data_IF_056035219476
#
_entry.id   IF_056035219476
#
_cell.length_a   1.000
_cell.length_b   1.000
_cell.length_c   1.000
_cell.angle_alpha   90.00
_cell.angle_beta   90.00
_cell.angle_gamma   90.00
#
_symmetry.space_group_name_H-M   'P 1'
#
loop_
_entity.id
_entity.type
_entity.pdbx_description
1 polymer ?
#
# COMPACT_ATOMS: atom_id res chain seq x y z
N UNK A 1 31.57 -26.31 38.12
CA UNK A 1 29.57 -25.99 38.04
C UNK A 1 29.53 -24.69 37.41
N UNK A 2 29.53 -24.04 36.20
CA UNK A 2 30.07 -23.20 35.36
C UNK A 2 29.90 -23.10 33.92
N UNK A 3 29.50 -24.03 33.48
CA UNK A 3 29.37 -24.26 31.69
C UNK A 3 27.35 -24.58 32.00
N UNK A 4 26.55 -24.84 33.03
CA UNK A 4 24.97 -25.41 32.64
C UNK A 4 24.26 -23.79 32.96
N UNK A 5 25.07 -22.95 33.39
CA UNK A 5 24.02 -21.60 32.83
C UNK A 5 24.29 -21.04 31.95
N UNK A 6 24.83 -21.28 31.25
CA UNK A 6 25.05 -20.47 30.03
C UNK A 6 23.92 -20.92 28.87
N UNK A 7 23.94 -22.35 28.56
CA UNK A 7 22.50 -23.05 27.52
C UNK A 7 21.25 -22.87 28.21
N UNK A 8 21.24 -22.18 29.42
CA UNK A 8 19.64 -21.74 29.81
C UNK A 8 19.55 -20.14 28.94
N UNK A 9 20.49 -19.38 29.11
CA UNK A 9 20.45 -17.95 28.66
C UNK A 9 19.74 -18.00 26.91
N UNK A 10 20.47 -18.65 26.22
CA UNK A 10 20.93 -18.93 24.55
C UNK A 10 18.82 -19.88 24.17
N UNK A 11 18.63 -20.41 25.41
CA UNK A 11 17.37 -20.78 24.93
C UNK A 11 16.11 -20.38 25.28
N UNK A 12 16.24 -18.91 25.86
CA UNK A 12 14.91 -17.87 25.83
C UNK A 12 15.03 -16.46 24.92
N UNK A 13 16.33 -16.32 23.87
CA UNK A 13 16.02 -15.34 22.89
C UNK A 13 15.45 -16.13 21.74
N UNK A 14 15.39 -17.56 21.28
CA UNK A 14 14.35 -17.81 20.23
C UNK A 14 12.90 -17.78 20.63
N UNK A 15 12.23 -17.56 21.94
CA UNK A 15 10.79 -17.39 21.77
C UNK A 15 10.35 -15.84 21.28
N UNK A 16 11.22 -14.78 21.39
CA UNK A 16 10.34 -13.40 20.70
C UNK A 16 10.16 -13.31 19.66
N UNK A 17 10.96 -14.08 18.96
CA UNK A 17 10.81 -14.06 16.99
C UNK A 17 9.87 -14.73 16.51
N UNK A 18 8.66 -15.36 17.10
CA UNK A 18 7.51 -15.56 16.97
C UNK A 18 5.92 -14.88 17.02
N UNK A 19 6.02 -13.74 16.73
CA UNK A 19 4.23 -13.16 16.96
C UNK A 19 4.77 -11.69 16.49
N UNK A 20 5.30 -11.16 15.05
CA UNK A 20 4.23 -10.19 14.53
C UNK A 20 3.26 -10.86 13.67
N UNK A 21 2.15 -11.38 14.55
CA UNK A 21 1.14 -11.42 13.79
C UNK A 21 0.68 -10.58 13.37
N UNK A 22 -0.14 -10.81 12.54
CA UNK A 22 -0.35 -9.84 11.05
C UNK A 22 -1.77 -9.14 11.58
N UNK A 23 -1.27 -7.37 12.39
CA UNK A 23 -2.27 -6.61 12.23
C UNK A 23 -3.01 -6.44 10.75
N UNK A 24 -4.30 -7.58 10.88
CA UNK A 24 -5.14 -7.81 9.38
C UNK A 24 -6.35 -6.33 10.27
N UNK A 25 -5.22 -5.52 9.96
CA UNK A 25 -6.10 -4.08 9.70
C UNK A 25 -7.34 -4.31 9.27
N UNK A 26 -8.19 -4.21 9.34
CA UNK A 26 -9.59 -4.16 8.52
C UNK A 26 -9.58 -3.60 7.18
N UNK A 27 -8.96 -4.31 6.04
CA UNK A 27 -8.89 -3.70 4.66
C UNK A 27 -10.17 -2.82 4.50
N UNK A 28 -10.10 -1.67 4.17
CA UNK A 28 -11.37 -0.93 3.96
C UNK A 28 -11.40 -1.04 2.30
N UNK A 29 -12.86 -1.30 2.16
CA UNK A 29 -13.04 -1.97 0.40
C UNK A 29 -12.99 -0.55 -0.39
N UNK A 30 -12.70 -0.95 -1.59
CA UNK A 30 -12.81 0.56 -2.49
C UNK A 30 -13.80 1.15 -2.28
N UNK A 31 -14.47 2.52 -2.37
CA UNK A 31 -15.29 3.47 -2.89
C UNK A 31 -15.57 3.06 -4.61
N UNK A 32 -16.62 3.04 -5.09
CA UNK A 32 -17.16 3.63 -5.70
C UNK A 32 -16.68 5.12 -6.58
N UNK A 33 -15.27 5.48 -6.54
CA UNK A 33 -15.38 6.82 -7.12
C UNK A 33 -14.31 6.95 -8.10
N UNK A 34 -14.30 7.96 -8.83
CA UNK A 34 -13.55 8.04 -10.00
C UNK A 34 -12.53 7.20 -10.21
N UNK A 35 -11.42 7.41 -9.49
CA UNK A 35 -10.35 6.98 -9.45
C UNK A 35 -9.84 5.28 -9.48
N UNK A 36 -11.24 4.31 -8.50
CA UNK A 36 -11.43 2.96 -8.61
C UNK A 36 -11.98 2.58 -9.70
N UNK A 37 -12.79 3.46 -10.32
CA UNK A 37 -13.59 2.97 -11.39
C UNK A 37 -12.26 3.12 -12.69
N UNK A 38 -11.25 4.01 -12.77
CA UNK A 38 -10.72 4.42 -14.18
C UNK A 38 -9.84 3.27 -13.69
N UNK A 39 -9.03 2.67 -12.54
CA UNK A 39 -8.15 2.01 -12.54
C UNK A 39 -8.86 0.64 -12.73
N UNK A 40 -9.77 0.27 -12.58
CA UNK A 40 -10.45 -0.99 -12.41
C UNK A 40 -11.05 -1.46 -14.19
N UNK A 41 -11.10 -0.06 -14.85
CA UNK A 41 -11.93 -0.04 -16.35
C UNK A 41 -10.36 0.45 -17.53
N UNK A 42 -9.26 0.73 -17.13
CA UNK A 42 -8.59 1.21 -17.86
C UNK A 42 -6.83 0.66 -17.61
N UNK A 43 -6.77 0.67 -16.70
CA UNK A 43 -5.23 -0.31 -16.22
C UNK A 43 -5.63 -1.57 -16.29
N UNK A 44 -4.24 -2.78 -16.14
CA UNK A 44 -4.12 -4.12 -15.98
C UNK A 44 -4.45 -4.53 -14.60
N UNK A 45 -4.67 -3.61 -13.70
CA UNK A 45 -4.94 -3.68 -12.40
C UNK A 45 -6.33 -3.37 -11.87
N UNK A 46 -7.01 -4.04 -10.60
CA UNK A 46 -7.93 -3.72 -10.12
C UNK A 46 -7.71 -3.49 -8.33
N UNK A 47 -8.56 -2.41 -8.06
CA UNK A 47 -8.65 -1.89 -6.83
C UNK A 47 -9.21 -2.96 -5.53
N UNK A 48 -8.82 -3.46 -4.58
CA UNK A 48 -8.80 -4.11 -3.28
C UNK A 48 -9.19 -3.45 -2.56
N UNK A 49 -8.30 -2.75 -2.17
CA UNK A 49 -8.72 -2.10 -0.69
C UNK A 49 -8.01 -0.87 -0.60
N UNK A 50 -8.51 0.08 0.26
CA UNK A 50 -8.06 1.72 0.03
C UNK A 50 -6.06 1.39 0.77
N UNK A 51 -5.47 2.04 0.56
CA UNK A 51 -4.40 2.16 1.00
C UNK A 51 -3.78 3.60 1.29
N UNK A 52 -4.20 3.55 2.98
CA UNK A 52 -4.29 5.19 3.66
C UNK A 52 -5.05 5.20 4.73
N UNK A 53 -5.75 6.19 5.14
CA UNK A 53 -6.24 6.68 6.70
C UNK A 53 -7.71 5.98 6.06
N UNK A 54 -7.76 5.18 7.13
CA UNK A 54 -9.83 5.16 7.24
C UNK A 54 -10.59 6.17 6.75
N UNK A 55 -10.52 7.62 7.32
CA UNK A 55 -11.08 8.98 7.98
C UNK A 55 -10.95 9.92 6.58
N UNK A 56 -12.27 9.57 5.84
CA UNK A 56 -12.60 10.60 4.72
C UNK A 56 -12.41 11.85 4.40
N UNK A 57 -11.65 12.48 5.56
CA UNK A 57 -10.97 13.80 6.00
C UNK A 57 -9.38 13.82 5.72
N UNK A 58 -9.13 12.61 5.50
CA UNK A 58 -7.69 12.11 5.34
C UNK A 58 -7.22 12.05 4.19
N UNK A 59 -8.15 12.00 3.55
CA UNK A 59 -8.24 11.63 1.83
C UNK A 59 -7.95 12.47 0.79
N UNK A 60 -6.57 13.38 1.35
CA UNK A 60 -5.85 14.52 0.49
C UNK A 60 -5.39 14.14 -0.51
N UNK A 61 -5.31 14.36 -1.72
CA UNK A 61 -4.35 14.49 -2.47
C UNK A 61 -3.05 14.18 -2.46
N UNK A 62 -2.66 15.35 -1.76
CA UNK A 62 -1.54 15.33 -1.21
C UNK A 62 -0.70 14.69 -0.10
N UNK A 63 -1.79 13.48 0.31
CA UNK A 63 -1.60 12.73 0.98
C UNK A 63 -0.54 11.22 0.93
N UNK A 64 -0.65 11.35 -0.63
CA UNK A 64 -0.29 10.43 -2.00
C UNK A 64 1.24 10.34 -1.61
N UNK A 65 1.78 11.57 -1.67
CA UNK A 65 3.23 11.86 -1.85
C UNK A 65 4.11 12.00 -0.75
N UNK A 66 2.92 11.93 0.39
CA UNK A 66 3.58 12.18 1.64
C UNK A 66 3.97 10.31 1.87
N UNK A 67 2.29 9.74 1.61
CA UNK A 67 2.79 8.11 1.68
C UNK A 67 4.27 7.67 0.78
N UNK A 68 4.12 7.99 -0.96
CA UNK A 68 5.22 7.40 -1.55
C UNK A 68 6.91 7.43 -1.04
N UNK A 69 6.61 9.04 -0.58
CA UNK A 69 8.05 9.44 0.18
C UNK A 69 8.31 8.51 1.15
N UNK A 70 7.36 8.46 2.29
CA UNK A 70 7.81 7.68 3.14
C UNK A 70 8.23 5.94 3.13
N UNK A 71 7.44 5.53 2.03
CA UNK A 71 7.43 4.43 1.54
C UNK A 71 9.48 4.04 1.42
N UNK A 72 9.41 5.29 0.61
CA UNK A 72 11.15 5.16 -0.03
C UNK A 72 11.70 5.10 1.23
N UNK A 73 11.47 6.59 1.79
CA UNK A 73 12.20 6.47 3.48
C UNK A 73 12.70 5.15 4.06
N UNK A 74 11.40 4.09 4.35
CA UNK A 74 11.14 2.90 4.76
C UNK A 74 12.28 2.31 4.39
N UNK A 75 12.78 2.23 3.20
CA UNK A 75 13.69 0.97 1.98
C UNK A 75 12.19 -0.40 1.78
N UNK A 76 10.57 0.06 1.53
CA UNK A 76 9.77 -0.96 1.71
C UNK A 76 9.51 -1.14 0.06
N UNK A 77 9.87 -0.60 -1.06
CA UNK A 77 9.93 -0.18 -2.03
C UNK A 77 10.67 -1.59 -2.88
N UNK A 78 9.85 -2.62 -3.59
CA UNK A 78 10.63 -3.40 -4.47
C UNK A 78 10.80 -2.94 -6.23
N UNK A 79 9.88 -2.49 -6.48
CA UNK A 79 9.67 -1.75 -8.14
C UNK A 79 8.64 -0.44 -7.80
N UNK A 80 9.13 0.60 -8.72
CA UNK A 80 8.06 1.81 -8.90
C UNK A 80 7.92 1.44 -10.61
N UNK A 81 6.29 1.86 -10.60
CA UNK A 81 6.45 1.94 -12.76
C UNK A 81 4.75 2.73 -13.23
N UNK A 82 5.01 3.50 -13.58
CA UNK A 82 4.00 3.54 -14.01
C UNK A 82 3.37 3.44 -15.63
N UNK A 83 1.63 3.43 -15.93
CA UNK A 83 1.15 3.25 -16.97
C UNK A 83 0.57 4.79 -17.20
N UNK A 84 -0.49 4.73 -18.28
CA UNK A 84 -1.26 6.17 -18.47
C UNK A 84 -2.02 5.55 -19.69
N UNK A 85 -3.60 6.05 -19.50
CA UNK A 85 -4.48 5.64 -20.27
C UNK A 85 -5.48 6.92 -20.40
N UNK A 86 -5.58 7.29 -21.44
CA UNK A 86 -6.21 8.55 -21.56
C UNK A 86 -5.88 9.56 -20.29
N UNK A 87 -6.48 10.56 -19.99
CA UNK A 87 -6.51 11.49 -18.69
C UNK A 87 -6.00 10.84 -17.44
N UNK A 88 -5.87 9.31 -17.43
CA UNK A 88 -5.49 9.12 -16.35
C UNK A 88 -4.11 8.63 -16.06
N UNK A 89 -3.73 8.78 -15.28
CA UNK A 89 -2.55 8.48 -14.70
C UNK A 89 -2.29 7.28 -13.11
N UNK A 90 -1.84 6.06 -13.35
CA UNK A 90 -1.74 5.34 -13.06
C UNK A 90 0.22 4.87 -11.92
N UNK A 91 0.70 5.37 -10.80
CA UNK A 91 1.47 4.89 -10.19
C UNK A 91 1.58 3.89 -9.57
N UNK A 92 2.27 3.00 -9.87
CA UNK A 92 2.24 1.53 -8.92
C UNK A 92 3.54 1.40 -7.94
N UNK A 93 3.75 0.55 -6.92
CA UNK A 93 4.57 0.26 -6.07
C UNK A 93 4.06 -0.82 -5.42
N UNK A 94 4.93 -1.60 -6.35
CA UNK A 94 5.26 -3.17 -5.46
C UNK A 94 6.15 -2.76 -4.18
N UNK A 95 5.52 -3.61 -3.22
CA UNK A 95 6.37 -3.46 -1.84
C UNK A 95 7.13 -4.99 -1.54
N UNK A 96 8.25 -4.98 -0.98
CA UNK A 96 9.02 -6.08 -0.34
C UNK A 96 7.71 -6.50 0.60
N UNK A 97 7.74 -7.70 -0.12
CA UNK A 97 6.18 -8.68 0.58
C UNK A 97 5.26 -9.04 -0.46
N UNK A 98 5.48 -8.31 -1.60
CA UNK A 98 4.34 -9.46 -2.56
C UNK A 98 3.23 -7.86 -3.14
N UNK A 99 2.91 -7.16 -2.11
CA UNK A 99 1.69 -6.51 -2.54
C UNK A 99 2.07 -5.31 -3.50
N UNK A 100 0.72 -4.85 -3.80
CA UNK A 100 1.13 -3.82 -5.01
C UNK A 100 0.13 -2.17 -4.74
N UNK A 101 0.91 -1.51 -4.53
CA UNK A 101 -0.12 -0.15 -4.03
C UNK A 101 -0.33 0.44 -5.56
N UNK A 102 -1.27 1.41 -6.01
CA UNK A 102 -1.60 2.07 -7.07
C UNK A 102 -1.83 3.01 -6.76
N UNK A 103 -1.69 4.71 -7.33
CA UNK A 103 -1.72 5.52 -7.27
C UNK A 103 -2.34 6.31 -8.22
N UNK A 104 -3.53 7.32 -8.17
CA UNK A 104 -4.40 7.60 -9.37
C UNK A 104 -4.54 8.85 -9.55
N UNK A 105 -4.30 9.39 -10.45
CA UNK A 105 -4.71 10.76 -10.78
C UNK A 105 -5.07 10.83 -12.55
N UNK A 106 -5.49 11.92 -12.28
CA UNK A 106 -6.37 12.53 -13.93
C UNK A 106 -5.16 13.92 -14.12
N UNK A 107 -5.05 13.70 -15.85
CA UNK A 107 -4.31 15.20 -15.88
C UNK A 107 -5.08 16.11 -15.99
N UNK A 108 -6.21 16.48 -15.89
CA UNK A 108 -6.89 17.55 -15.87
C UNK A 108 -7.40 17.66 -14.29
N UNK A 109 -8.06 17.32 -14.06
CA UNK A 109 -8.52 17.22 -12.55
C UNK A 109 -7.60 16.84 -11.45
N UNK A 110 -5.85 16.28 -12.07
CA UNK A 110 -5.07 15.91 -10.89
C UNK A 110 -5.89 14.63 -9.68
N UNK A 111 -5.13 14.69 -8.86
CA UNK A 111 -6.03 14.32 -7.27
C UNK A 111 -7.59 14.51 -7.16
N UNK A 112 -7.82 16.06 -7.40
CA UNK A 112 -9.03 15.99 -6.66
C UNK A 112 -10.21 15.36 -7.86
N UNK A 113 -9.74 15.07 -9.15
CA UNK A 113 -11.01 13.66 -9.89
C UNK A 113 -11.24 13.39 -8.79
N UNK A 114 -10.93 12.25 -7.74
CA UNK A 114 -11.07 10.97 -7.01
C UNK A 114 -12.10 11.45 -6.30
N UNK A 115 -12.51 12.58 -5.67
CA UNK A 115 -13.41 12.97 -5.15
C UNK A 115 -13.53 11.85 -3.39
N UNK A 116 -12.39 11.67 -3.13
CA UNK A 116 -12.08 10.52 -1.79
C UNK A 116 -10.30 9.77 -2.21
N UNK A 117 -10.58 8.25 -2.05
CA UNK A 117 -9.39 7.91 -1.99
C UNK A 117 -8.48 7.70 -3.46
N UNK A 118 -7.71 7.83 -3.46
CA UNK A 118 -6.54 8.21 -4.69
C UNK A 118 -5.64 7.01 -4.83
N UNK A 119 -5.61 5.89 -3.65
CA UNK A 119 -4.51 4.97 -3.26
C UNK A 119 -5.30 3.88 -3.18
N UNK A 120 -4.58 2.87 -3.43
CA UNK A 120 -5.47 1.53 -3.51
C UNK A 120 -4.63 0.12 -3.67
N UNK A 121 -4.49 -0.69 -2.03
CA UNK A 121 -4.21 -2.29 -3.19
C UNK A 121 -4.61 -2.35 -4.14
N UNK A 122 -3.99 -3.75 -4.63
CA UNK A 122 -4.49 -3.87 -6.31
C UNK A 122 -4.01 -5.27 -6.29
N UNK A 123 -4.75 -5.97 -7.55
CA UNK A 123 -4.25 -7.10 -7.60
C UNK A 123 -4.30 -7.25 -9.53
N UNK A 124 -3.16 -7.87 -9.79
CA UNK A 124 -3.43 -7.96 -11.54
C UNK A 124 -4.68 -8.63 -12.34
N UNK A 125 -5.34 -8.34 -13.11
CA UNK A 125 -6.17 -8.56 -13.68
C UNK A 125 -5.94 -10.23 -14.32
N UNK A 126 -6.82 -11.01 -14.85
CA UNK A 126 -6.26 -12.60 -14.79
C UNK A 126 -6.47 -12.13 -17.00
#
# INVERSE_FOLDING_TARGET
MRFVFSLLLMGMIFLEAKEVTSLQANEIKPPNNECANALNQLSEFRAEAVYGSPLEDAWHPAAFYKLIHRMRQLQVIQREFRDRAEDWIFEFVELKGGRTVAFVGNKIHRESACRGPNAFFVLKKD
#
